data_IF_164536392444
#
_entry.id   IF_164536392444
#
_cell.length_a   1.000
_cell.length_b   1.000
_cell.length_c   1.000
_cell.angle_alpha   90.00
_cell.angle_beta   90.00
_cell.angle_gamma   90.00
#
_symmetry.space_group_name_H-M   'P 1'
#
loop_
_entity.id
_entity.type
_entity.pdbx_description
1 polymer ?
#
# COMPACT_ATOMS: atom_id res chain seq x y z
N UNK A 1 5.45 7.78 -5.80
CA UNK A 1 6.39 7.11 -5.48
C UNK A 1 6.08 5.36 -6.05
N UNK A 2 5.07 4.93 -6.03
CA UNK A 2 4.66 3.37 -6.33
C UNK A 2 4.22 3.52 -7.91
N UNK A 3 3.38 4.47 -8.45
CA UNK A 3 3.91 4.88 -9.93
C UNK A 3 4.97 4.47 -10.35
N UNK A 4 6.35 5.71 -9.87
CA UNK A 4 7.55 5.93 -10.16
C UNK A 4 8.35 4.52 -10.19
N UNK A 5 7.62 3.44 -9.49
CA UNK A 5 8.28 2.13 -9.33
C UNK A 5 7.95 1.05 -10.32
N UNK A 6 6.69 1.53 -11.52
CA UNK A 6 5.58 1.01 -11.74
C UNK A 6 4.93 0.02 -11.11
N UNK A 7 4.24 0.29 -9.64
CA UNK A 7 3.44 -0.92 -9.32
C UNK A 7 2.40 0.28 -9.27
N UNK A 8 1.08 -0.77 -8.95
CA UNK A 8 0.10 -0.28 -8.78
C UNK A 8 -0.13 -0.12 -7.34
N UNK A 9 -0.73 0.56 -6.62
CA UNK A 9 -1.22 1.09 -5.36
C UNK A 9 -3.41 0.66 -5.50
N UNK A 10 -3.48 -0.42 -4.80
CA UNK A 10 -5.18 -0.12 -4.45
C UNK A 10 -5.46 -0.41 -2.81
N UNK A 11 -6.32 -0.03 -2.81
CA UNK A 11 -6.79 -0.04 -1.51
C UNK A 11 -8.86 -0.93 -1.59
N UNK A 12 -8.32 -1.93 -0.92
CA UNK A 12 -9.80 -1.97 -1.00
C UNK A 12 -10.74 -0.99 -0.17
N UNK A 13 -12.21 -1.73 -0.68
CA UNK A 13 -13.19 -1.16 0.21
C UNK A 13 -13.17 -0.36 1.68
N UNK A 14 -13.35 -1.57 2.13
CA UNK A 14 -13.14 -1.37 3.73
C UNK A 14 -11.86 -0.84 4.35
N UNK A 15 -10.93 -1.06 3.17
CA UNK A 15 -9.73 0.45 4.22
C UNK A 15 -10.01 1.73 4.22
N UNK A 16 -10.45 2.15 2.70
CA UNK A 16 -10.83 3.71 2.44
C UNK A 16 -12.05 3.47 3.87
N UNK A 17 -12.79 3.17 4.25
CA UNK A 17 -13.96 3.35 5.14
C UNK A 17 -13.18 3.10 6.87
N UNK A 18 -12.02 2.50 6.68
CA UNK A 18 -11.54 2.27 8.38
C UNK A 18 -10.86 3.75 7.89
N UNK A 19 -9.95 4.41 6.95
CA UNK A 19 -8.77 5.50 6.86
C UNK A 19 -10.19 6.69 7.10
N UNK A 20 -11.25 6.78 6.17
CA UNK A 20 -11.98 7.94 7.20
C UNK A 20 -12.70 7.98 8.20
N UNK A 21 -12.90 6.96 8.90
CA UNK A 21 -13.11 7.02 10.50
C UNK A 21 -12.36 7.42 11.16
N UNK A 22 -11.07 6.94 11.11
CA UNK A 22 -9.70 7.62 11.67
C UNK A 22 -9.92 8.73 11.63
N UNK A 23 -9.41 9.17 9.86
CA UNK A 23 -9.35 10.75 10.35
C UNK A 23 -10.55 11.64 11.22
N UNK A 24 -11.79 11.05 10.66
CA UNK A 24 -13.17 11.58 11.63
C UNK A 24 -12.18 11.81 13.01
N UNK A 25 -11.88 11.00 13.75
CA UNK A 25 -11.44 10.61 15.04
C UNK A 25 -10.48 11.41 15.70
N UNK A 26 -9.62 11.56 14.81
CA UNK A 26 -8.48 12.24 15.04
C UNK A 26 -8.84 13.75 15.15
N UNK A 27 -9.81 14.20 14.35
CA UNK A 27 -10.34 15.70 14.10
C UNK A 27 -9.65 16.70 13.55
N UNK A 28 -8.24 15.84 13.04
CA UNK A 28 -7.45 16.86 12.06
C UNK A 28 -8.05 17.25 10.30
N UNK A 29 -9.21 16.75 10.04
CA UNK A 29 -9.90 17.36 9.04
C UNK A 29 -8.94 16.56 7.44
N UNK A 30 -9.22 17.34 6.44
CA UNK A 30 -8.03 16.45 5.03
C UNK A 30 -6.56 16.34 5.93
N UNK A 31 -6.15 17.29 6.12
CA UNK A 31 -4.73 17.36 6.91
C UNK A 31 -4.40 15.91 7.46
N UNK A 32 -5.33 15.66 8.40
CA UNK A 32 -5.07 14.37 9.14
C UNK A 32 -5.17 12.97 8.47
N UNK A 33 -5.81 13.01 6.78
CA UNK A 33 -6.14 12.37 6.08
C UNK A 33 -4.70 11.66 5.32
N UNK A 34 -3.88 12.93 5.50
CA UNK A 34 -2.59 12.83 5.01
C UNK A 34 -1.37 12.03 5.50
N UNK A 35 -1.61 12.62 6.84
CA UNK A 35 -1.04 11.70 7.96
C UNK A 35 -1.00 10.49 8.37
N UNK A 36 -2.14 10.03 8.54
CA UNK A 36 -2.36 8.53 8.46
C UNK A 36 -2.31 7.34 7.21
N UNK A 37 -2.29 8.01 6.19
CA UNK A 37 -1.48 7.43 4.40
C UNK A 37 -0.26 7.36 4.50
N UNK A 38 0.52 8.07 5.38
CA UNK A 38 1.86 8.30 5.28
C UNK A 38 2.12 7.25 6.49
N UNK A 39 1.64 7.21 7.26
CA UNK A 39 1.75 6.22 8.50
C UNK A 39 1.58 4.49 7.86
N UNK A 40 0.55 4.51 7.46
CA UNK A 40 0.67 3.05 6.59
C UNK A 40 1.23 2.52 5.59
N UNK A 41 1.94 3.46 4.89
CA UNK A 41 1.96 3.69 3.36
C UNK A 41 3.90 3.31 3.63
N UNK A 42 4.24 3.72 4.84
CA UNK A 42 5.70 3.89 5.19
C UNK A 42 6.25 3.20 5.23
N UNK A 43 5.95 1.86 5.38
CA UNK A 43 6.96 0.67 5.57
C UNK A 43 6.96 -0.25 4.30
N UNK A 44 5.75 0.33 3.58
CA UNK A 44 5.37 -0.35 2.49
C UNK A 44 6.37 0.39 1.43
N UNK A 45 6.79 1.82 1.62
CA UNK A 45 7.92 2.41 0.50
C UNK A 45 9.16 2.40 0.91
N UNK A 46 9.54 1.88 1.76
CA UNK A 46 10.64 1.00 2.28
C UNK A 46 11.24 0.45 2.07
N UNK A 47 10.08 -0.45 1.98
CA UNK A 47 10.37 -2.65 1.49
C UNK A 47 10.32 -2.25 -0.22
N UNK A 48 9.52 -1.50 -0.89
CA UNK A 48 8.95 -1.53 -2.33
C UNK A 48 10.52 -1.46 -2.90
N UNK A 49 11.32 -1.13 -2.87
CA UNK A 49 12.41 -0.74 -3.55
C UNK A 49 13.83 -2.17 -3.34
N UNK A 50 13.28 -3.11 -2.91
CA UNK A 50 14.15 -4.33 -2.44
C UNK A 50 13.22 -5.35 -3.06
N UNK A 51 11.66 -4.98 -3.31
CA UNK A 51 11.61 -5.90 -3.84
C UNK A 51 11.10 -6.40 -5.66
N UNK A 52 11.36 -7.61 -5.78
CA UNK A 52 11.78 -7.49 -7.31
C UNK A 52 10.79 -8.53 -7.83
N UNK A 53 9.85 -7.53 -8.83
CA UNK A 53 8.66 -8.51 -9.50
C UNK A 53 7.40 -8.42 -9.19
N UNK A 54 7.43 -7.25 -8.22
CA UNK A 54 6.21 -6.21 -7.69
C UNK A 54 5.98 -5.43 -8.45
N UNK A 55 4.19 -6.11 -8.98
CA UNK A 55 2.88 -5.11 -9.95
C UNK A 55 1.71 -4.40 -8.81
N UNK A 56 1.36 -4.84 -8.15
CA UNK A 56 0.49 -4.28 -7.04
C UNK A 56 0.45 -4.53 -5.64
N UNK A 57 0.32 -3.48 -5.21
CA UNK A 57 -0.13 -3.40 -3.61
C UNK A 57 -1.20 -3.38 -3.44
N UNK A 58 -1.61 -4.36 -2.50
CA UNK A 58 -3.30 -3.96 -2.13
C UNK A 58 -3.20 -3.58 -0.30
N UNK A 59 -4.17 -2.81 -0.18
CA UNK A 59 -3.69 -2.32 1.09
C UNK A 59 -5.75 -2.69 1.46
N UNK A 60 -5.48 -3.54 2.73
CA UNK A 60 -6.92 -3.83 3.45
C UNK A 60 -7.07 -3.56 5.06
N UNK A 61 -8.25 -3.24 5.32
CA UNK A 61 -8.60 -2.79 6.44
C UNK A 61 -7.58 -3.04 8.02
N UNK A 62 -6.98 -4.35 7.37
CA UNK A 62 -6.13 -5.00 8.87
C UNK A 62 -5.17 -4.35 8.80
N UNK A 63 -4.62 -3.58 7.41
CA UNK A 63 -3.57 -3.26 7.13
C UNK A 63 -3.52 -1.75 7.42
N UNK A 64 -4.37 -1.13 7.66
CA UNK A 64 -5.13 0.39 8.23
C UNK A 64 -4.72 0.13 9.61
N UNK A 65 -5.34 -1.25 10.60
CA UNK A 65 -5.24 -1.24 11.95
C UNK A 65 -4.21 -1.70 12.59
N UNK A 66 -3.33 -1.68 11.33
CA UNK A 66 -2.09 -2.33 12.12
C UNK A 66 -1.56 -4.07 12.44
N UNK A 67 -2.57 -4.60 12.02
CA UNK A 67 -3.09 -5.93 12.30
C UNK A 67 -2.17 -7.00 11.40
N UNK A 68 -2.37 -6.29 10.16
CA UNK A 68 -1.91 -7.19 8.98
C UNK A 68 -0.80 -6.49 8.45
N UNK A 69 -0.14 -7.19 7.35
CA UNK A 69 0.95 -6.38 6.26
C UNK A 69 0.40 -6.01 4.92
N UNK A 70 0.44 -5.73 4.18
CA UNK A 70 -0.10 -5.06 2.67
C UNK A 70 0.03 -6.68 1.97
N UNK A 71 -0.55 -6.88 1.24
CA UNK A 71 -0.71 -7.68 0.13
C UNK A 71 -0.07 -7.53 -1.49
N UNK A 72 1.03 -8.24 -1.35
CA UNK A 72 1.99 -8.22 -2.91
C UNK A 72 1.79 -8.91 -3.70
N UNK A 73 1.08 -8.30 -5.12
CA UNK A 73 1.07 -9.13 -6.06
C UNK A 73 1.76 -8.92 -7.21
N UNK A 74 2.48 -10.18 -8.04
CA UNK A 74 3.61 -10.64 -8.46
C UNK A 74 3.03 -11.07 -9.73
N UNK A 75 3.53 -10.62 -10.92
CA UNK A 75 3.03 -11.44 -12.56
C UNK A 75 4.50 -12.59 -12.40
N UNK A 76 4.09 -13.71 -13.01
CA UNK A 76 4.64 -14.84 -13.63
C UNK A 76 5.68 -14.41 -14.55
N UNK A 77 5.54 -12.83 -14.91
CA UNK A 77 6.79 -12.99 -16.33
C UNK A 77 7.98 -13.00 -16.25
N UNK A 78 8.01 -12.47 -14.35
CA UNK A 78 9.69 -12.84 -14.53
C UNK A 78 10.94 -13.82 -14.38
N UNK A 79 9.81 -15.17 -14.45
CA UNK A 79 10.99 -16.38 -15.00
C UNK A 79 11.59 -16.05 -16.53
N UNK A 80 10.83 -15.43 -17.47
CA UNK A 80 11.47 -15.05 -18.73
C UNK A 80 12.85 -14.59 -18.78
N UNK A 81 13.51 -13.95 -17.99
CA UNK A 81 14.91 -13.27 -18.69
C UNK A 81 15.86 -13.38 -17.81
N UNK A 82 16.02 -14.79 -17.26
CA UNK A 82 17.25 -15.72 -17.01
C UNK A 82 17.65 -16.90 -18.16
N UNK A 83 16.89 -17.09 -18.89
CA UNK A 83 17.50 -17.72 -20.12
C UNK A 83 17.47 -17.07 -21.76
N UNK A 84 18.45 -15.78 -21.82
CA UNK A 84 19.29 -15.74 -23.33
C UNK A 84 20.30 -15.36 -22.53
#
# INVERSE_FOLDING_TARGET
MFEMEGVKLRFQEEALHAIAKRAIQRKTGARGLRSILEGILLETMFELPTLTGVQEVVITADVVDGKARPLYTYSDKAEAKSAS
#
